data_IF_992062395513
#
_entry.id   IF_992062395513
#
_cell.length_a   1.000
_cell.length_b   1.000
_cell.length_c   1.000
_cell.angle_alpha   90.00
_cell.angle_beta   90.00
_cell.angle_gamma   90.00
#
_symmetry.space_group_name_H-M   'P 1'
#
loop_
_entity.id
_entity.type
_entity.pdbx_description
1 polymer ?
#
# COMPACT_ATOMS: atom_id res chain seq x y z
N UNK A 1 8.24 -13.09 -1.52
CA UNK A 1 8.85 -12.63 -0.49
C UNK A 1 9.03 -13.53 0.41
N UNK A 2 10.33 -13.87 0.74
CA UNK A 2 10.46 -14.42 2.09
C UNK A 2 10.90 -13.92 3.58
N UNK A 3 10.01 -13.34 4.47
CA UNK A 3 10.07 -12.91 5.60
C UNK A 3 11.02 -13.76 6.87
N UNK A 4 11.05 -14.63 6.31
CA UNK A 4 11.97 -15.77 7.83
C UNK A 4 13.09 -15.00 7.98
N UNK A 5 13.94 -14.72 7.24
CA UNK A 5 15.47 -13.58 7.39
C UNK A 5 14.77 -12.53 8.52
N UNK A 6 13.85 -11.29 7.90
CA UNK A 6 13.78 -10.65 9.14
C UNK A 6 13.29 -10.68 10.54
N UNK A 7 12.43 -11.47 10.32
CA UNK A 7 11.64 -12.28 12.01
C UNK A 7 12.85 -12.78 12.48
N UNK A 8 13.76 -13.64 11.81
CA UNK A 8 15.23 -13.83 12.54
C UNK A 8 16.33 -12.76 13.26
N UNK A 9 16.35 -11.81 12.00
CA UNK A 9 16.86 -10.64 12.62
C UNK A 9 16.43 -9.69 13.74
N UNK A 10 14.92 -9.71 13.96
CA UNK A 10 14.58 -9.42 14.67
C UNK A 10 14.46 -9.75 16.39
N UNK A 11 14.00 -11.08 16.15
CA UNK A 11 13.95 -11.75 17.25
C UNK A 11 15.49 -12.11 18.06
N UNK A 12 16.55 -11.90 17.16
CA UNK A 12 17.86 -12.05 17.79
C UNK A 12 18.68 -11.01 18.11
N UNK A 13 17.53 -9.56 17.59
CA UNK A 13 18.09 -8.35 18.50
C UNK A 13 17.64 -8.27 19.22
N UNK A 14 16.37 -8.57 19.36
CA UNK A 14 15.58 -8.61 20.73
C UNK A 14 16.41 -9.57 21.79
N UNK A 15 16.65 -10.58 21.39
CA UNK A 15 17.13 -11.43 22.43
C UNK A 15 18.80 -10.94 22.95
N UNK A 16 19.69 -10.64 22.25
CA UNK A 16 20.56 -9.53 22.65
C UNK A 16 20.51 -8.04 23.27
N UNK A 17 19.39 -7.54 23.47
CA UNK A 17 19.16 -6.49 24.21
C UNK A 17 18.58 -4.99 23.61
N UNK A 18 18.53 -5.20 22.51
CA UNK A 18 18.50 -3.94 21.29
C UNK A 18 17.28 -3.70 21.76
N UNK A 19 16.99 -2.09 22.03
CA UNK A 19 15.71 -1.43 21.83
C UNK A 19 14.81 -1.85 21.75
N UNK A 20 13.78 -1.93 22.14
CA UNK A 20 12.70 -2.25 20.50
C UNK A 20 11.86 -1.24 19.94
N UNK A 21 12.01 -0.26 20.17
CA UNK A 21 11.98 0.77 19.35
C UNK A 21 12.90 1.14 18.04
N UNK A 22 14.13 0.52 17.80
CA UNK A 22 15.33 1.06 17.19
C UNK A 22 15.01 -0.76 16.27
N UNK A 23 14.62 -1.80 16.92
CA UNK A 23 14.14 -2.91 16.13
C UNK A 23 12.64 -2.59 15.10
N UNK A 24 11.86 -2.07 15.32
CA UNK A 24 10.72 -1.79 15.17
C UNK A 24 10.71 -0.71 14.10
N UNK A 25 11.67 0.18 14.48
CA UNK A 25 12.46 1.44 13.38
C UNK A 25 13.02 0.83 11.76
N UNK A 26 14.48 -0.34 12.39
CA UNK A 26 14.89 -1.03 11.27
C UNK A 26 13.90 -2.13 10.52
N UNK A 27 13.28 -2.53 11.51
CA UNK A 27 11.98 -3.24 10.61
C UNK A 27 10.98 -2.35 9.57
N UNK A 28 10.41 -1.47 10.10
CA UNK A 28 9.69 -0.42 8.85
C UNK A 28 10.87 0.26 7.58
N UNK A 29 11.90 0.34 7.64
CA UNK A 29 12.80 0.88 7.36
C UNK A 29 13.42 -0.60 5.89
N UNK A 30 13.08 -1.19 6.25
CA UNK A 30 13.89 -2.93 5.31
C UNK A 30 12.27 -2.75 5.10
N UNK A 31 11.09 -2.88 5.28
CA UNK A 31 9.67 -2.87 4.25
C UNK A 31 9.55 -1.98 3.19
N UNK A 32 10.31 -0.71 3.43
CA UNK A 32 10.14 0.45 2.84
C UNK A 32 10.86 0.00 1.93
N UNK A 33 12.38 -0.80 1.60
CA UNK A 33 13.51 -1.20 0.79
C UNK A 33 12.80 -2.08 0.10
N UNK A 34 12.34 -2.95 0.98
CA UNK A 34 11.57 -4.58 -0.03
C UNK A 34 10.71 -3.90 -0.71
N UNK A 35 9.43 -3.08 -0.65
CA UNK A 35 8.80 -2.20 -1.79
C UNK A 35 9.45 -1.87 -2.77
N UNK A 36 10.24 -0.94 -2.49
CA UNK A 36 11.18 -0.26 -3.38
C UNK A 36 11.39 -1.47 -4.53
N UNK A 37 12.48 -2.17 -3.88
CA UNK A 37 13.16 -3.54 -4.72
C UNK A 37 11.95 -4.39 -5.58
N UNK A 38 10.44 -4.63 -4.80
CA UNK A 38 10.02 -5.45 -5.74
C UNK A 38 9.08 -4.19 -6.93
N UNK A 39 9.26 -2.70 -6.56
CA UNK A 39 8.72 -1.95 -7.56
C UNK A 39 9.78 -2.34 -9.07
N UNK A 40 11.33 -2.29 -8.42
CA UNK A 40 12.74 -2.02 -9.15
C UNK A 40 12.35 -3.22 -10.23
N UNK A 41 11.99 -4.65 -9.73
CA UNK A 41 11.71 -6.11 -10.07
C UNK A 41 10.84 -6.16 -11.22
N UNK A 42 9.52 -5.55 -10.80
CA UNK A 42 8.69 -5.88 -11.68
C UNK A 42 7.75 -4.74 -12.10
N UNK A 43 8.30 -3.37 -12.24
CA UNK A 43 7.67 -2.36 -13.46
C UNK A 43 8.90 -1.42 -13.33
N UNK A 44 10.17 -2.56 -14.28
CA UNK A 44 11.04 -1.45 -15.19
C UNK A 44 11.26 -0.68 -16.02
N UNK A 45 9.65 -1.34 -16.69
CA UNK A 45 9.06 0.40 -17.37
C UNK A 45 8.25 1.72 -16.86
N UNK A 46 8.57 1.93 -15.29
CA UNK A 46 8.21 2.91 -14.93
C UNK A 46 7.16 3.34 -15.01
N UNK A 47 6.10 2.49 -14.88
CA UNK A 47 4.39 2.94 -14.57
C UNK A 47 4.23 3.54 -13.25
N UNK A 48 3.71 4.09 -13.40
CA UNK A 48 2.56 5.01 -12.08
C UNK A 48 2.81 3.59 -11.17
N UNK A 49 2.90 4.30 -10.07
CA UNK A 49 2.27 3.22 -8.75
C UNK A 49 1.39 3.65 -7.67
N UNK A 50 0.78 2.94 -7.42
CA UNK A 50 -0.32 3.24 -6.46
C UNK A 50 -0.30 2.63 -5.11
N UNK A 51 0.10 4.03 -4.01
CA UNK A 51 0.15 2.81 -2.90
C UNK A 51 -1.31 2.77 -2.19
N UNK A 52 -1.92 1.69 -1.50
CA UNK A 52 -3.23 1.62 -1.02
C UNK A 52 -3.06 0.26 -0.12
N UNK A 53 -4.01 -0.31 0.38
CA UNK A 53 -4.03 -1.40 1.69
C UNK A 53 -4.09 -0.49 3.13
N UNK A 54 -4.68 -1.32 4.99
CA UNK A 54 -4.41 -0.81 5.47
C UNK A 54 -2.79 -0.45 6.11
N UNK A 55 -1.61 -1.21 5.72
CA UNK A 55 -0.82 -0.75 6.05
C UNK A 55 0.00 0.57 5.59
N UNK A 56 -0.70 1.12 4.93
CA UNK A 56 -0.45 2.61 4.60
C UNK A 56 -1.03 3.43 5.52
N UNK A 57 -2.18 3.23 6.04
CA UNK A 57 -2.29 3.96 7.27
C UNK A 57 -1.22 4.60 8.39
N UNK A 58 -0.07 3.50 8.27
CA UNK A 58 1.27 3.90 8.90
C UNK A 58 2.03 5.14 8.17
N UNK A 59 2.07 6.48 8.80
CA UNK A 59 2.26 7.12 8.03
C UNK A 59 4.33 7.23 7.55
N UNK A 60 4.70 6.82 8.68
CA UNK A 60 6.30 6.16 8.11
C UNK A 60 6.69 5.36 6.96
N UNK A 61 5.70 4.11 6.81
CA UNK A 61 5.44 3.47 5.58
C UNK A 61 5.48 3.90 4.44
N UNK A 62 4.41 5.21 4.47
CA UNK A 62 3.62 5.86 3.11
C UNK A 62 4.55 6.71 2.91
N UNK A 63 5.38 7.28 3.88
CA UNK A 63 6.46 8.45 3.17
C UNK A 63 7.58 8.00 2.97
N UNK A 64 8.35 7.13 3.68
CA UNK A 64 9.24 6.40 3.39
C UNK A 64 8.81 5.58 1.75
N UNK A 65 7.94 4.69 1.60
CA UNK A 65 7.98 4.19 0.24
C UNK A 65 7.95 5.08 -0.96
N UNK A 66 7.17 6.37 -0.56
CA UNK A 66 6.97 7.45 -1.50
C UNK A 66 8.19 7.84 -1.52
N UNK A 67 8.82 8.39 -0.64
CA UNK A 67 10.06 8.96 -1.16
C UNK A 67 11.27 8.20 -1.79
N UNK A 68 11.36 6.84 -1.22
CA UNK A 68 12.36 5.99 -2.30
C UNK A 68 11.69 5.19 -3.61
N UNK A 69 10.79 5.59 -4.08
CA UNK A 69 9.54 5.45 -5.02
C UNK A 69 10.26 6.64 -5.93
N UNK A 70 10.00 7.68 -5.70
CA UNK A 70 9.98 9.03 -6.33
C UNK A 70 11.59 9.30 -6.31
N UNK A 71 12.84 9.02 -5.43
CA UNK A 71 13.96 8.94 -6.30
C UNK A 71 14.20 7.61 -7.14
N UNK A 72 13.81 6.59 -6.91
CA UNK A 72 13.78 5.71 -8.06
C UNK A 72 13.27 6.31 -9.62
N UNK A 73 13.00 7.63 -9.35
CA UNK A 73 12.02 8.10 -10.85
C UNK A 73 10.67 7.17 -10.80
N UNK A 74 10.03 6.72 -10.20
CA UNK A 74 8.42 6.56 -10.35
C UNK A 74 7.97 7.68 -10.04
N UNK A 75 6.54 7.98 -10.76
CA UNK A 75 5.02 8.57 -10.32
C UNK A 75 4.44 8.34 -9.32
N UNK A 76 4.48 8.55 -8.15
CA UNK A 76 3.90 7.83 -6.80
C UNK A 76 2.18 8.58 -6.47
N UNK A 77 1.60 7.78 -6.43
CA UNK A 77 -0.26 8.05 -6.13
C UNK A 77 -0.54 7.06 -4.91
N UNK A 78 -1.46 8.01 -3.78
CA UNK A 78 -1.49 7.82 -2.56
C UNK A 78 -3.18 8.06 -2.55
N UNK A 79 -3.85 7.50 -1.67
CA UNK A 79 -5.44 8.37 -1.36
C UNK A 79 -5.16 9.18 -0.12
N UNK A 80 -5.69 10.26 -0.54
CA UNK A 80 -6.06 11.92 -0.18
C UNK A 80 -7.32 12.14 0.55
N UNK A 81 -8.56 11.59 -0.07
CA UNK A 81 -9.72 11.72 0.75
C UNK A 81 -10.21 10.88 1.35
N UNK A 82 -10.08 9.76 0.96
CA UNK A 82 -10.50 8.18 1.50
C UNK A 82 -9.30 7.39 2.21
N UNK A 83 -9.92 6.87 2.79
CA UNK A 83 -8.62 5.92 4.01
C UNK A 83 -8.85 4.48 2.62
N UNK A 84 -7.18 4.18 2.85
CA UNK A 84 -6.43 3.16 2.09
C UNK A 84 -6.97 2.01 2.57
N UNK A 85 -7.45 1.68 3.40
CA UNK A 85 -8.23 0.89 3.85
C UNK A 85 -9.78 0.52 3.59
N UNK A 86 -10.45 -1.18 3.58
CA UNK A 86 -11.55 -1.33 3.48
C UNK A 86 -12.49 -0.56 3.58
N UNK A 87 -12.22 0.63 4.35
CA UNK A 87 -13.29 1.62 3.98
C UNK A 87 -13.51 2.54 2.99
N UNK A 88 -12.44 2.28 2.37
CA UNK A 88 -12.38 2.85 1.26
C UNK A 88 -13.27 1.81 0.18
N UNK A 89 -13.40 0.86 -0.08
CA UNK A 89 -13.62 -0.48 -1.03
C UNK A 89 -15.24 0.17 -1.18
N UNK A 90 -16.42 0.79 -0.46
CA UNK A 90 -17.17 1.00 -0.85
C UNK A 90 -17.39 1.89 -2.05
N UNK A 91 -16.77 3.09 -1.93
CA UNK A 91 -16.19 4.36 -3.48
C UNK A 91 -15.90 3.37 -4.17
N UNK A 92 -15.03 2.75 -4.23
CA UNK A 92 -14.46 2.09 -5.64
C UNK A 92 -15.62 1.01 -6.05
N UNK A 93 -16.53 -0.07 -5.44
CA UNK A 93 -17.80 -0.67 -5.74
C UNK A 93 -18.89 0.70 -6.47
N UNK A 94 -19.09 1.69 -5.67
CA UNK A 94 -19.85 2.73 -6.41
C UNK A 94 -19.43 3.27 -7.71
N UNK A 95 -18.22 3.32 -8.00
CA UNK A 95 -17.93 4.23 -9.28
C UNK A 95 -17.86 2.81 -10.14
N UNK A 96 -17.97 1.63 -10.19
CA UNK A 96 -17.58 0.38 -11.04
C UNK A 96 -19.03 0.31 -10.97
N UNK A 97 -20.05 0.35 -10.34
CA UNK A 97 -21.37 0.65 -10.49
C UNK A 97 -21.99 1.63 -10.95
N UNK A 98 -21.44 2.72 -10.66
CA UNK A 98 -22.04 4.16 -11.59
C UNK A 98 -20.94 3.87 -13.04
N UNK A 99 -20.24 3.18 -13.66
CA UNK A 99 -19.47 3.56 -14.89
C UNK A 99 -20.48 2.37 -15.39
N UNK A 100 -20.64 1.43 -14.76
CA UNK A 100 -21.20 -0.08 -15.49
C UNK A 100 -23.00 0.51 -15.98
N UNK A 101 -23.84 1.36 -15.20
CA UNK A 101 -25.04 2.23 -15.48
C UNK A 101 -24.40 3.02 -16.84
N UNK A 102 -24.06 3.61 -16.77
CA UNK A 102 -23.37 4.56 -18.26
C UNK A 102 -23.14 3.90 -19.31
N UNK A 103 -22.88 2.90 -19.02
CA UNK A 103 -22.62 2.23 -20.16
C UNK A 103 -23.27 1.10 -20.91
N UNK A 104 -24.13 0.41 -19.84
CA UNK A 104 -25.06 -0.65 -19.96
C UNK A 104 -26.47 0.45 -19.88
N UNK A 105 -27.45 0.64 -20.81
CA UNK A 105 -28.76 1.07 -20.49
C UNK A 105 -29.53 -0.27 -19.60
N UNK A 106 -29.26 -0.25 -17.68
CA UNK A 106 -29.38 -0.95 -16.77
C UNK A 106 -31.20 -0.57 -16.75
N UNK A 107 -32.39 -0.91 -16.68
CA UNK A 107 -33.37 -0.30 -16.64
C UNK A 107 -33.29 -0.52 -14.76
N UNK A 108 -33.81 1.02 -14.32
CA UNK A 108 -33.98 1.47 -13.05
C UNK A 108 -35.15 -0.31 -12.44
N UNK A 109 -34.99 -0.65 -11.12
CA UNK A 109 -35.79 -1.52 -11.17
C UNK A 109 -36.24 -0.12 -9.74
N UNK A 110 -37.55 0.22 -10.17
CA UNK A 110 -38.60 0.98 -9.56
C UNK A 110 -39.14 0.04 -8.31
N UNK A 111 -39.24 -0.28 -7.58
CA UNK A 111 -39.42 -1.01 -6.33
C UNK A 111 -40.86 0.00 -6.22
N UNK A 112 -42.14 -0.67 -7.09
CA UNK A 112 -43.77 -0.19 -6.83
C UNK A 112 -44.21 -1.13 -5.62
N UNK A 113 -44.09 0.07 -4.69
CA UNK A 113 -44.97 -0.14 -3.45
C UNK A 113 -46.38 -1.01 -3.33
#
# INVERSE_FOLDING_TARGET
FDIRPLVRAAVSKLLSGCEPGEIAYRLLVTLCHMAKDQCLALNPGRLPVVLSGGAFQNRFLLDGVTALLTDAGYRVFHHRRVSPNDEGLCLGQLSIAAEKRRNEDVPCYTYEN
#
